data_IF_711574526351
#
_entry.id   IF_711574526351
#
_cell.length_a   1.000
_cell.length_b   1.000
_cell.length_c   1.000
_cell.angle_alpha   90.00
_cell.angle_beta   90.00
_cell.angle_gamma   90.00
#
_symmetry.space_group_name_H-M   'P 1'
#
loop_
_entity.id
_entity.type
_entity.pdbx_description
1 polymer ?
#
# COMPACT_ATOMS: atom_id res chain seq x y z
N UNK A 1 25.45 33.71 2.23
CA UNK A 1 25.72 32.92 0.70
C UNK A 1 25.59 31.57 1.21
N UNK A 2 25.66 30.52 0.52
CA UNK A 2 25.90 28.98 0.73
C UNK A 2 27.21 28.96 0.46
N UNK A 3 28.24 28.34 0.93
CA UNK A 3 29.70 28.28 0.09
C UNK A 3 29.14 27.03 -0.98
N UNK A 4 30.21 26.87 -1.75
CA UNK A 4 30.18 26.00 -2.80
C UNK A 4 30.56 24.42 -2.63
N UNK A 5 30.93 23.72 -1.27
CA UNK A 5 31.10 22.77 -1.14
C UNK A 5 29.95 22.63 0.51
N UNK A 6 28.82 23.88 0.34
CA UNK A 6 28.00 23.18 1.55
C UNK A 6 27.20 22.42 0.90
N UNK A 7 26.73 21.41 1.31
CA UNK A 7 25.49 20.43 1.23
C UNK A 7 24.09 21.17 1.41
N UNK A 8 23.22 21.25 0.83
CA UNK A 8 21.70 21.74 0.92
C UNK A 8 21.09 20.45 1.23
N UNK A 9 20.43 19.89 2.01
CA UNK A 9 20.00 19.11 2.93
C UNK A 9 18.00 19.19 2.29
N UNK A 10 17.55 20.47 2.12
CA UNK A 10 15.94 20.79 2.02
C UNK A 10 16.01 19.67 0.78
N UNK A 11 14.51 19.12 0.35
CA UNK A 11 14.72 18.37 -0.82
C UNK A 11 14.08 19.64 -1.89
N UNK A 12 13.60 20.57 -1.56
CA UNK A 12 13.18 21.92 -2.15
C UNK A 12 14.01 23.70 -1.54
N UNK A 13 15.25 23.79 -2.22
CA UNK A 13 15.94 24.60 -1.86
C UNK A 13 15.10 25.83 -1.24
N UNK A 14 15.64 26.80 -0.30
CA UNK A 14 14.97 27.89 -0.33
C UNK A 14 15.73 28.93 -0.43
N UNK A 15 16.76 28.46 -1.05
CA UNK A 15 17.77 30.08 -1.94
C UNK A 15 18.92 29.25 -2.54
N UNK A 16 19.46 30.38 -3.91
CA UNK A 16 20.76 29.85 -4.45
C UNK A 16 21.96 29.87 -3.23
N UNK A 17 22.80 29.47 -3.92
CA UNK A 17 23.98 29.58 -3.30
C UNK A 17 24.61 31.24 -2.87
N UNK A 18 24.07 31.83 -3.87
CA UNK A 18 24.30 33.60 -3.89
C UNK A 18 23.36 34.02 -3.04
N UNK A 19 22.14 33.75 -2.82
CA UNK A 19 21.36 33.99 -1.97
C UNK A 19 20.11 34.68 -1.95
N UNK A 20 19.67 34.23 -3.26
CA UNK A 20 18.46 34.69 -3.97
C UNK A 20 17.57 33.66 -3.22
N UNK A 21 16.40 34.44 -3.25
CA UNK A 21 15.35 33.13 -2.93
C UNK A 21 14.56 32.61 -3.99
N UNK A 22 14.51 31.16 -3.88
CA UNK A 22 13.90 29.85 -4.87
C UNK A 22 12.71 29.87 -5.10
N UNK A 23 11.74 30.33 -5.77
CA UNK A 23 10.81 30.78 -5.97
C UNK A 23 10.24 29.11 -7.22
N UNK A 24 8.69 29.04 -6.63
CA UNK A 24 8.09 27.83 -7.49
C UNK A 24 6.35 28.25 -7.38
N UNK A 25 5.73 27.88 -8.30
CA UNK A 25 4.28 28.34 -8.66
C UNK A 25 3.86 28.83 -10.22
N UNK A 26 2.57 28.62 -10.15
CA UNK A 26 2.19 28.60 -11.85
C UNK A 26 2.70 30.19 -12.28
N UNK A 27 3.33 29.97 -13.46
CA UNK A 27 3.67 31.17 -14.11
C UNK A 27 5.33 31.28 -13.92
N UNK A 28 5.89 30.84 -13.13
CA UNK A 28 7.33 30.47 -13.03
C UNK A 28 7.86 30.10 -14.13
N UNK A 29 8.99 30.33 -14.80
CA UNK A 29 9.68 29.53 -15.90
C UNK A 29 10.56 28.46 -15.39
N UNK A 30 11.26 27.53 -15.91
CA UNK A 30 12.13 26.40 -15.38
C UNK A 30 13.16 26.94 -15.93
N UNK A 31 14.72 26.55 -15.20
CA UNK A 31 15.77 26.81 -15.99
C UNK A 31 16.54 28.13 -14.58
N UNK A 32 16.22 29.06 -14.50
CA UNK A 32 17.04 29.65 -13.71
C UNK A 32 17.13 29.04 -12.16
N UNK A 33 18.56 29.91 -11.96
CA UNK A 33 19.12 28.87 -10.76
C UNK A 33 18.19 28.96 -9.06
N UNK A 34 17.39 30.28 -9.45
CA UNK A 34 16.45 30.07 -8.52
C UNK A 34 14.83 30.15 -8.72
N UNK A 35 14.51 28.99 -9.80
CA UNK A 35 13.40 28.57 -9.49
C UNK A 35 13.08 27.05 -9.31
N UNK A 36 12.39 26.66 -8.61
CA UNK A 36 12.80 25.45 -8.21
C UNK A 36 10.73 24.43 -9.03
N UNK A 37 10.73 24.46 -10.23
CA UNK A 37 9.30 24.00 -10.77
C UNK A 37 10.02 22.95 -11.76
N UNK A 38 8.90 21.49 -12.07
CA UNK A 38 8.81 20.87 -13.25
C UNK A 38 8.83 21.41 -14.48
N UNK A 39 9.56 21.07 -15.70
CA UNK A 39 8.93 21.82 -16.94
C UNK A 39 7.72 21.22 -17.88
N UNK A 40 6.79 20.80 -16.75
CA UNK A 40 5.58 20.42 -17.39
C UNK A 40 5.60 19.09 -18.29
N UNK A 41 4.11 19.36 -18.41
CA UNK A 41 3.80 18.04 -19.35
C UNK A 41 3.73 17.97 -20.86
N UNK A 42 4.28 19.42 -22.06
CA UNK A 42 4.61 19.64 -22.72
C UNK A 42 6.08 19.30 -23.14
N UNK A 43 6.92 19.75 -22.09
CA UNK A 43 8.19 19.28 -22.11
C UNK A 43 8.56 17.89 -22.05
N UNK A 44 8.01 16.94 -20.89
CA UNK A 44 7.88 15.79 -20.76
C UNK A 44 7.18 15.00 -21.99
N UNK A 45 6.43 15.27 -22.52
CA UNK A 45 6.10 14.45 -24.09
C UNK A 45 7.37 14.56 -25.18
N UNK A 46 7.82 16.15 -25.39
CA UNK A 46 8.49 16.21 -26.53
C UNK A 46 9.81 15.27 -25.98
N UNK A 47 10.60 15.16 -24.70
CA UNK A 47 11.50 14.38 -24.15
C UNK A 47 11.19 13.34 -24.89
N UNK A 48 10.09 12.31 -24.92
CA UNK A 48 10.12 11.09 -24.89
C UNK A 48 9.33 10.96 -26.68
N UNK A 49 9.21 11.57 -27.62
CA UNK A 49 9.13 11.32 -28.78
C UNK A 49 9.84 10.85 -29.41
N UNK A 50 9.04 9.64 -30.37
CA UNK A 50 7.87 9.33 -30.46
C UNK A 50 7.22 9.03 -29.91
N UNK A 51 7.00 8.27 -28.52
CA UNK A 51 6.57 7.62 -27.52
C UNK A 51 5.75 8.27 -27.20
N UNK A 52 4.10 7.65 -26.57
CA UNK A 52 3.22 8.58 -26.32
C UNK A 52 3.51 8.13 -24.47
N UNK A 53 2.40 9.41 -24.06
CA UNK A 53 2.98 9.23 -22.48
C UNK A 53 4.42 10.11 -21.86
N UNK A 54 4.66 9.77 -21.01
CA UNK A 54 5.97 9.93 -19.70
C UNK A 54 5.68 9.22 -18.73
N UNK A 55 6.98 9.70 -17.74
CA UNK A 55 7.03 9.27 -16.48
C UNK A 55 5.42 9.07 -15.76
N UNK A 56 5.23 7.98 -14.73
CA UNK A 56 3.81 7.73 -14.23
C UNK A 56 3.02 6.41 -15.18
N UNK A 57 3.29 6.37 -16.50
CA UNK A 57 2.48 5.78 -17.31
C UNK A 57 3.30 4.58 -17.83
N UNK A 58 2.54 3.51 -18.08
CA UNK A 58 3.07 2.31 -18.82
C UNK A 58 3.02 2.22 -20.32
N UNK A 59 3.02 3.72 -21.06
CA UNK A 59 3.16 3.37 -22.27
C UNK A 59 4.69 3.42 -22.66
N UNK A 60 4.80 3.56 -23.75
CA UNK A 60 6.28 3.46 -24.22
C UNK A 60 7.06 4.83 -23.84
N UNK A 61 6.43 5.72 -23.60
CA UNK A 61 7.11 7.11 -23.15
C UNK A 61 7.31 7.23 -21.42
N UNK A 62 6.49 6.43 -21.16
CA UNK A 62 6.45 6.38 -19.35
C UNK A 62 7.98 5.17 -19.32
N UNK A 63 8.14 4.15 -20.21
CA UNK A 63 9.08 3.03 -19.57
C UNK A 63 10.15 2.51 -20.28
N UNK A 64 10.05 3.12 -21.43
CA UNK A 64 11.42 2.96 -22.77
C UNK A 64 12.43 4.19 -22.15
N UNK A 65 13.73 2.91 -21.99
CA UNK A 65 14.68 4.11 -21.47
C UNK A 65 16.15 3.18 -21.78
N UNK A 66 17.33 3.97 -22.36
CA UNK A 66 18.24 4.03 -23.86
C UNK A 66 18.87 2.92 -22.06
N UNK A 67 19.41 1.66 -22.37
CA UNK A 67 20.59 1.20 -21.80
C UNK A 67 21.72 1.23 -23.11
N UNK A 68 22.75 1.89 -21.84
CA UNK A 68 23.95 1.96 -22.31
C UNK A 68 25.35 0.50 -21.94
N UNK A 69 25.18 -0.35 -22.36
CA UNK A 69 26.37 -2.03 -21.79
C UNK A 69 27.82 -1.32 -22.95
N UNK A 70 28.65 -1.35 -21.82
CA UNK A 70 30.31 -1.53 -22.21
C UNK A 70 31.22 -2.33 -21.42
N UNK A 71 31.59 -3.38 -22.21
CA UNK A 71 32.06 -4.45 -21.90
C UNK A 71 33.10 -5.19 -22.88
N UNK A 72 34.39 -4.31 -23.13
CA UNK A 72 35.19 -4.32 -24.36
C UNK A 72 35.81 -6.02 -24.57
N UNK A 73 35.73 -6.48 -23.21
CA UNK A 73 36.38 -7.96 -22.93
C UNK A 73 35.14 -9.44 -23.31
N UNK A 74 34.04 -8.97 -23.39
CA UNK A 74 32.81 -9.61 -24.05
C UNK A 74 31.87 -8.99 -25.25
N UNK A 75 32.00 -8.26 -25.21
CA UNK A 75 31.16 -7.32 -26.53
C UNK A 75 32.05 -6.78 -27.33
N UNK A 76 32.21 -7.66 -28.40
CA UNK A 76 33.17 -7.09 -29.76
C UNK A 76 32.47 -5.76 -30.32
N UNK A 77 30.87 -5.91 -30.38
CA UNK A 77 30.49 -5.12 -31.19
C UNK A 77 30.98 -3.57 -30.80
N UNK A 78 31.04 -2.81 -31.80
CA UNK A 78 30.91 -1.03 -30.78
C UNK A 78 29.94 -0.02 -31.77
N UNK A 79 29.52 0.58 -30.72
CA UNK A 79 28.07 1.38 -31.66
C UNK A 79 27.03 1.40 -31.94
N UNK A 80 27.03 -0.44 -31.78
CA UNK A 80 25.78 -0.79 -32.50
C UNK A 80 24.75 -0.83 -31.44
N UNK A 81 23.69 -0.83 -32.12
CA UNK A 81 22.13 -0.81 -31.31
C UNK A 81 21.51 -2.15 -31.53
N UNK A 82 20.83 -2.70 -30.34
CA UNK A 82 19.95 -3.64 -29.95
C UNK A 82 18.25 -3.08 -29.67
N UNK A 83 17.84 -3.44 -30.56
CA UNK A 83 16.41 -3.41 -30.58
C UNK A 83 14.92 -4.19 -29.59
N UNK A 84 15.58 -5.89 -29.28
CA UNK A 84 15.03 -6.18 -28.58
C UNK A 84 14.60 -5.55 -27.07
N UNK A 85 13.40 -6.14 -26.91
CA UNK A 85 13.00 -5.16 -25.38
C UNK A 85 14.04 -6.43 -24.44
N UNK A 86 14.54 -5.63 -23.44
CA UNK A 86 14.97 -5.75 -22.21
C UNK A 86 14.32 -4.95 -20.98
N UNK A 87 14.38 -5.91 -19.85
CA UNK A 87 14.02 -5.22 -18.79
C UNK A 87 14.54 -5.00 -17.60
N UNK A 88 13.99 -3.94 -16.54
CA UNK A 88 14.97 -3.65 -15.74
C UNK A 88 15.43 -4.60 -14.71
N UNK A 89 14.17 -5.72 -14.68
CA UNK A 89 14.82 -6.85 -13.90
C UNK A 89 15.46 -7.85 -14.04
N UNK A 90 16.01 -7.63 -15.41
CA UNK A 90 17.49 -8.34 -16.45
C UNK A 90 18.48 -7.79 -15.76
N UNK A 91 18.47 -6.98 -14.73
CA UNK A 91 19.87 -6.44 -14.87
C UNK A 91 20.18 -7.17 -13.55
N UNK A 92 19.39 -7.81 -12.47
CA UNK A 92 19.99 -8.71 -11.67
C UNK A 92 20.70 -9.51 -12.48
N UNK A 93 19.73 -10.78 -13.03
CA UNK A 93 20.15 -11.77 -13.73
C UNK A 93 21.31 -11.57 -14.39
N UNK A 94 21.26 -10.55 -15.33
CA UNK A 94 22.55 -10.20 -16.24
C UNK A 94 24.26 -10.10 -15.28
N UNK A 95 23.71 -9.54 -14.01
CA UNK A 95 24.80 -9.58 -13.28
C UNK A 95 25.05 -10.74 -12.52
N UNK A 96 24.31 -11.36 -11.96
CA UNK A 96 24.44 -12.56 -11.33
C UNK A 96 25.53 -14.06 -12.50
N UNK A 97 24.64 -13.65 -13.54
CA UNK A 97 25.68 -14.63 -14.77
C UNK A 97 26.91 -14.08 -15.36
N UNK A 98 27.23 -12.55 -15.25
CA UNK A 98 28.66 -12.42 -15.22
C UNK A 98 29.77 -12.44 -14.46
N UNK A 99 29.27 -12.31 -13.17
CA UNK A 99 29.74 -12.59 -12.24
C UNK A 99 30.28 -14.61 -11.92
N UNK A 100 29.88 -15.56 -12.58
CA UNK A 100 29.52 -16.85 -12.15
C UNK A 100 28.97 -16.65 -10.66
N UNK A 101 28.22 -16.03 -10.24
CA UNK A 101 27.65 -15.80 -9.36
C UNK A 101 26.40 -16.96 -8.59
N UNK A 102 26.63 -17.65 -7.62
CA UNK A 102 25.43 -18.82 -7.09
C UNK A 102 24.20 -17.77 -6.51
N UNK A 103 23.47 -17.41 -7.37
CA UNK A 103 21.49 -16.73 -6.38
C UNK A 103 21.03 -17.83 -5.24
N UNK A 104 21.67 -17.56 -4.13
CA UNK A 104 20.53 -18.10 -3.25
C UNK A 104 18.86 -18.33 -3.46
N UNK A 105 18.78 -19.24 -2.50
CA UNK A 105 17.08 -19.65 -2.98
C UNK A 105 16.90 -19.12 -1.58
N UNK A 106 17.37 -19.22 -0.38
CA UNK A 106 17.23 -18.88 1.18
C UNK A 106 18.56 -18.11 1.75
N UNK A 107 18.36 -16.82 2.90
CA UNK A 107 19.27 -16.38 2.91
C UNK A 107 18.59 -16.30 5.45
N UNK A 108 19.47 -16.74 5.19
CA UNK A 108 19.47 -16.67 7.16
C UNK A 108 17.86 -17.47 7.11
N UNK A 109 17.78 -18.75 6.92
CA UNK A 109 16.42 -19.73 6.84
C UNK A 109 15.03 -19.27 6.31
N UNK A 110 15.06 -17.80 5.95
CA UNK A 110 14.17 -17.32 4.94
C UNK A 110 14.11 -17.33 3.52
N UNK A 111 13.22 -17.70 2.66
CA UNK A 111 13.27 -18.12 1.37
C UNK A 111 13.16 -16.57 0.88
N UNK A 112 14.01 -16.22 -0.59
CA UNK A 112 14.21 -15.05 -0.88
C UNK A 112 13.35 -15.31 -2.20
N UNK A 113 12.93 -14.01 -2.76
CA UNK A 113 12.63 -13.81 -4.01
C UNK A 113 13.51 -14.32 -5.48
N UNK A 114 12.50 -15.29 -5.52
CA UNK A 114 13.60 -15.97 -6.74
C UNK A 114 14.15 -15.00 -7.61
N UNK A 115 14.82 -14.82 -8.93
CA UNK A 115 15.49 -14.15 -9.98
C UNK A 115 14.32 -14.23 -10.63
N UNK A 116 13.55 -12.84 -10.70
CA UNK A 116 12.33 -12.92 -12.39
C UNK A 116 13.01 -12.41 -13.48
N UNK A 117 14.35 -11.87 -13.65
CA UNK A 117 14.54 -11.68 -14.90
C UNK A 117 15.59 -12.73 -15.97
N UNK A 118 15.71 -12.20 -17.20
CA UNK A 118 16.82 -13.30 -17.89
C UNK A 118 18.04 -12.62 -18.14
N UNK A 119 18.81 -13.13 -18.25
CA UNK A 119 20.14 -12.83 -18.41
C UNK A 119 20.44 -11.61 -19.74
N UNK A 120 20.99 -10.50 -20.15
CA UNK A 120 20.97 -9.59 -21.03
C UNK A 120 22.34 -9.93 -21.93
N UNK A 121 23.14 -10.92 -21.35
CA UNK A 121 24.51 -11.33 -21.98
C UNK A 121 24.29 -11.99 -23.14
N UNK A 122 23.90 -12.62 -23.64
CA UNK A 122 23.46 -13.27 -24.88
C UNK A 122 22.71 -12.15 -26.29
N UNK A 123 22.13 -11.23 -25.90
CA UNK A 123 21.57 -9.92 -26.40
C UNK A 123 23.19 -9.01 -26.73
N UNK A 124 23.23 -8.86 -25.79
CA UNK A 124 24.91 -7.92 -25.95
C UNK A 124 25.80 -8.36 -26.39
N UNK A 125 26.11 -9.55 -26.38
CA UNK A 125 27.55 -9.47 -26.61
C UNK A 125 26.91 -10.29 -28.58
N UNK A 126 26.00 -11.20 -28.20
CA UNK A 126 25.52 -12.05 -29.62
C UNK A 126 24.62 -11.23 -30.49
N UNK A 127 24.04 -10.34 -30.01
CA UNK A 127 22.56 -10.00 -30.39
C UNK A 127 21.57 -10.81 -30.31
N UNK A 128 21.76 -12.53 -29.55
CA UNK A 128 21.05 -13.57 -29.27
C UNK A 128 19.75 -12.93 -29.32
N UNK A 129 18.19 -13.79 -29.33
CA UNK A 129 17.25 -13.39 -29.41
C UNK A 129 16.99 -13.63 -27.32
N UNK A 130 16.50 -13.23 -26.81
CA UNK A 130 16.00 -13.43 -25.40
C UNK A 130 14.74 -13.81 -24.99
N UNK A 131 14.91 -15.71 -24.93
CA UNK A 131 14.07 -16.98 -24.03
C UNK A 131 13.59 -15.85 -23.25
N UNK A 132 12.17 -15.34 -23.09
CA UNK A 132 10.92 -15.23 -22.52
C UNK A 132 9.50 -15.02 -23.03
N UNK A 133 8.55 -15.06 -22.25
CA UNK A 133 7.39 -15.66 -22.47
C UNK A 133 6.43 -13.53 -22.59
N UNK A 134 6.56 -13.34 -21.73
CA UNK A 134 6.21 -11.48 -21.94
C UNK A 134 7.29 -11.18 -20.51
N UNK A 135 7.02 -9.73 -21.03
CA UNK A 135 7.12 -8.83 -19.51
C UNK A 135 5.82 -7.95 -19.05
N UNK A 136 6.13 -7.94 -17.87
CA UNK A 136 5.07 -7.12 -16.89
C UNK A 136 5.05 -6.13 -16.61
N UNK A 137 4.23 -5.09 -16.87
CA UNK A 137 3.80 -3.85 -15.97
C UNK A 137 2.57 -3.74 -15.20
N UNK A 138 2.76 -3.10 -13.65
CA UNK A 138 1.62 -2.41 -13.24
C UNK A 138 2.24 -0.85 -12.33
N UNK A 139 1.71 -0.16 -12.24
CA UNK A 139 2.36 1.24 -11.82
C UNK A 139 1.03 1.99 -12.06
N UNK A 140 0.38 2.06 -10.58
CA UNK A 140 -0.50 2.92 -9.91
C UNK A 140 -1.94 2.76 -10.43
N UNK A 141 -2.12 1.51 -10.87
CA UNK A 141 -3.50 0.83 -11.63
C UNK A 141 -3.16 0.89 -12.96
N UNK A 142 -2.03 1.61 -13.16
CA UNK A 142 -1.94 1.48 -14.82
C UNK A 142 -0.89 0.13 -15.19
N UNK A 143 -1.62 -0.59 -16.55
CA UNK A 143 -1.38 -2.16 -16.70
C UNK A 143 -0.96 -2.41 -17.84
N UNK A 144 -0.23 -3.62 -18.39
CA UNK A 144 0.60 -3.10 -19.27
C UNK A 144 1.18 -5.05 -19.19
N UNK A 145 0.98 -5.68 -20.79
CA UNK A 145 1.79 -7.14 -20.98
C UNK A 145 2.56 -6.72 -22.38
N UNK A 146 3.77 -7.30 -22.54
CA UNK A 146 4.13 -7.22 -23.67
C UNK A 146 4.72 -9.01 -24.12
N UNK A 147 3.50 -9.40 -24.59
CA UNK A 147 4.65 -10.97 -25.50
C UNK A 147 4.78 -10.61 -26.90
N UNK A 148 6.04 -11.05 -26.74
CA UNK A 148 6.71 -10.69 -28.60
C UNK A 148 6.32 -9.22 -29.21
N UNK A 149 5.68 -9.34 -30.14
CA UNK A 149 5.66 -8.11 -30.72
C UNK A 149 4.12 -7.33 -29.86
N UNK A 150 3.46 -7.82 -29.87
CA UNK A 150 1.91 -7.65 -28.93
C UNK A 150 1.67 -7.28 -27.82
N UNK A 151 1.61 -5.98 -27.59
CA UNK A 151 1.75 -5.48 -26.31
C UNK A 151 0.45 -4.85 -25.97
N UNK A 152 -0.47 -5.45 -24.95
CA UNK A 152 -1.38 -4.63 -23.99
C UNK A 152 -1.40 -4.05 -22.88
N UNK A 153 -1.99 -2.75 -22.92
CA UNK A 153 -1.99 -1.57 -21.75
C UNK A 153 -3.42 -0.83 -21.78
N UNK A 154 -3.17 -0.96 -20.90
CA UNK A 154 -4.51 0.50 -19.96
C UNK A 154 -3.96 1.30 -18.90
N UNK A 155 -4.63 2.45 -19.19
CA UNK A 155 -4.65 3.21 -18.19
C UNK A 155 -5.36 3.29 -16.84
N UNK A 156 -5.06 3.16 -16.11
CA UNK A 156 -6.38 2.77 -14.63
C UNK A 156 -7.46 3.02 -14.73
N UNK A 157 -8.35 2.05 -14.94
CA UNK A 157 -9.95 2.44 -14.95
C UNK A 157 -10.26 2.58 -16.39
N UNK A 158 -9.50 2.23 -17.17
CA UNK A 158 -9.83 2.51 -19.23
C UNK A 158 -9.72 0.57 -19.35
N UNK A 159 -10.59 0.84 -20.23
CA UNK A 159 -10.14 -0.87 -20.88
C UNK A 159 -8.93 -0.72 -21.77
N UNK A 160 -8.50 -1.86 -22.19
CA UNK A 160 -7.27 -2.50 -22.80
C UNK A 160 -7.68 -1.79 -24.09
N UNK A 161 -6.17 -1.65 -24.29
CA UNK A 161 -5.49 -0.98 -25.93
C UNK A 161 -4.60 -2.31 -26.39
N UNK A 162 -4.62 -2.62 -27.60
CA UNK A 162 -3.79 -3.63 -28.33
C UNK A 162 -2.98 -2.89 -29.27
N UNK A 163 -1.56 -2.90 -29.28
CA UNK A 163 -0.43 -2.63 -30.36
C UNK A 163 0.37 -3.50 -30.48
N UNK A 164 0.89 -3.22 -32.34
CA UNK A 164 1.83 -4.07 -32.81
C UNK A 164 3.01 -3.75 -32.54
N UNK A 165 3.79 -3.60 -31.63
CA UNK A 165 5.04 -2.94 -31.53
C UNK A 165 6.24 -2.93 -32.68
N UNK A 166 6.16 -3.80 -33.44
CA UNK A 166 6.66 -3.75 -34.16
C UNK A 166 6.58 -3.32 -35.64
N UNK A 167 5.37 -2.74 -35.73
CA UNK A 167 4.71 -1.44 -36.58
C UNK A 167 4.90 -0.29 -36.31
N UNK A 168 4.02 -0.29 -34.76
CA UNK A 168 3.36 0.81 -34.38
C UNK A 168 4.42 0.84 -32.62
N UNK A 169 5.62 1.41 -32.59
CA UNK A 169 6.03 1.42 -30.80
C UNK A 169 5.24 3.04 -30.20
N UNK A 170 4.76 3.59 -31.45
CA UNK A 170 4.45 4.66 -30.54
C UNK A 170 2.85 4.81 -30.23
N UNK A 171 2.67 3.45 -30.12
CA UNK A 171 0.85 2.93 -29.72
C UNK A 171 0.01 4.26 -30.26
N UNK A 172 -0.12 4.62 -31.37
CA UNK A 172 -0.96 5.52 -32.47
C UNK A 172 -2.55 4.56 -32.72
N UNK A 173 -2.00 3.56 -33.09
CA UNK A 173 -3.57 2.64 -33.33
C UNK A 173 -3.88 1.34 -32.78
N UNK A 174 -4.72 1.81 -31.66
CA UNK A 174 -5.25 0.35 -31.04
C UNK A 174 -6.16 -0.23 -32.02
N UNK A 175 -5.90 -1.87 -31.67
CA UNK A 175 -5.98 -2.45 -32.67
C UNK A 175 -7.16 -3.70 -31.86
N UNK A 176 -7.66 -3.45 -30.40
CA UNK A 176 -7.91 -4.05 -29.66
C UNK A 176 -9.63 -4.60 -29.92
N UNK A 177 -10.30 -3.70 -30.59
CA UNK A 177 -11.58 -4.26 -31.16
C UNK A 177 -11.45 -4.80 -32.37
N UNK A 178 -10.36 -4.94 -33.02
CA UNK A 178 -9.55 -5.77 -34.35
C UNK A 178 -9.58 -7.37 -34.00
N UNK A 179 -9.15 -7.41 -32.78
CA UNK A 179 -8.72 -8.66 -32.35
C UNK A 179 -8.67 -8.73 -30.76
N UNK A 180 -10.10 -8.76 -30.48
CA UNK A 180 -10.82 -9.48 -28.86
C UNK A 180 -10.16 -10.63 -28.45
N UNK A 181 -10.01 -12.00 -29.11
CA UNK A 181 -9.17 -12.66 -28.72
C UNK A 181 -7.82 -12.62 -28.45
N UNK A 182 -7.12 -11.94 -29.17
CA UNK A 182 -5.99 -11.80 -28.54
C UNK A 182 -5.46 -10.83 -27.05
N UNK A 183 -6.49 -9.34 -26.89
CA UNK A 183 -7.39 -9.10 -26.02
C UNK A 183 -6.96 -9.90 -24.54
N UNK A 184 -7.91 -10.93 -24.96
CA UNK A 184 -8.43 -11.94 -23.85
C UNK A 184 -7.04 -12.67 -23.24
N UNK A 185 -6.78 -13.39 -24.61
CA UNK A 185 -5.54 -14.29 -23.96
C UNK A 185 -4.32 -13.41 -22.78
N UNK A 186 -3.83 -12.17 -23.66
CA UNK A 186 -3.28 -11.59 -23.10
C UNK A 186 -3.05 -11.18 -21.76
N UNK A 187 -4.63 -10.59 -21.13
CA UNK A 187 -5.61 -10.17 -20.17
C UNK A 187 -5.40 -11.37 -19.55
N UNK A 188 -5.43 -12.51 -19.54
CA UNK A 188 -5.62 -13.49 -18.49
C UNK A 188 -3.89 -14.16 -18.25
N UNK A 189 -3.25 -13.69 -19.17
CA UNK A 189 -1.99 -13.94 -19.13
C UNK A 189 -1.09 -12.53 -18.33
N UNK A 190 -1.87 -11.93 -17.94
CA UNK A 190 -1.57 -10.44 -17.31
C UNK A 190 -2.14 -10.91 -15.79
N UNK A 191 -3.12 -11.32 -16.03
CA UNK A 191 -4.04 -11.67 -14.49
C UNK A 191 -3.05 -12.90 -13.71
N UNK A 192 -2.74 -13.74 -14.40
CA UNK A 192 -2.60 -14.40 -13.64
C UNK A 192 -0.74 -13.94 -12.99
N UNK A 193 0.15 -13.11 -13.96
CA UNK A 193 1.12 -12.50 -13.33
C UNK A 193 0.60 -11.66 -12.05
N UNK A 194 -0.19 -10.85 -12.41
CA UNK A 194 -0.42 -9.83 -11.73
C UNK A 194 -0.98 -10.68 -9.64
N UNK A 195 -1.72 -11.70 -10.43
CA UNK A 195 -1.91 -13.03 -8.64
C UNK A 195 -1.08 -12.69 -8.08
N UNK A 196 0.22 -13.98 -9.07
CA UNK A 196 1.44 -14.55 -8.43
C UNK A 196 2.60 -13.21 -7.80
N UNK A 197 2.54 -12.48 -8.76
CA UNK A 197 3.33 -10.87 -8.19
C UNK A 197 2.65 -9.97 -6.93
N UNK A 198 1.46 -10.07 -6.02
CA UNK A 198 1.38 -9.49 -5.14
C UNK A 198 0.35 -8.24 -5.64
N UNK A 199 0.59 -8.36 -6.85
CA UNK A 199 0.24 -6.33 -7.57
C UNK A 199 -1.61 -6.52 -7.03
N UNK A 200 -2.35 -7.52 -7.34
CA UNK A 200 -3.83 -7.33 -7.27
C UNK A 200 -4.20 -7.29 -5.49
N UNK A 201 -5.41 -6.67 -5.23
CA UNK A 201 -6.45 -5.97 -5.77
C UNK A 201 -5.10 -4.37 -6.06
N UNK A 202 -5.66 -3.92 -7.35
CA UNK A 202 -5.46 -3.05 -8.09
C UNK A 202 -5.94 -1.54 -7.14
N UNK A 203 -4.95 -0.60 -6.56
CA UNK A 203 -5.18 0.44 -5.76
C UNK A 203 -5.01 0.25 -4.40
N UNK A 204 -4.20 -0.82 -3.96
CA UNK A 204 -4.01 -1.04 -2.49
C UNK A 204 -3.10 -0.03 -2.15
N UNK A 205 -2.19 0.84 -2.86
CA UNK A 205 -1.63 1.79 -2.58
C UNK A 205 -2.55 2.98 -1.72
N UNK A 206 -3.55 3.12 -2.67
CA UNK A 206 -4.05 4.66 -2.17
C UNK A 206 -4.86 5.07 -0.81
N UNK A 207 -4.61 3.59 0.01
CA UNK A 207 -5.27 3.74 0.90
C UNK A 207 -6.84 3.56 1.15
N UNK A 208 -7.12 3.29 1.81
CA UNK A 208 -8.84 3.30 1.89
C UNK A 208 -9.72 3.75 1.34
N UNK A 209 -10.51 3.95 0.43
CA UNK A 209 -11.03 5.37 0.14
C UNK A 209 -11.40 5.72 0.88
N UNK A 210 -11.35 7.36 1.26
CA UNK A 210 -11.90 8.32 2.00
C UNK A 210 -13.32 8.50 1.65
N UNK A 211 -14.08 7.45 2.08
CA UNK A 211 -15.60 7.06 2.35
C UNK A 211 -16.22 8.72 1.52
N UNK A 212 -16.99 8.54 0.17
CA UNK A 212 -17.39 9.06 -0.56
C UNK A 212 -18.08 10.67 -0.04
N UNK A 213 -17.67 11.41 0.24
CA UNK A 213 -18.06 12.90 1.08
C UNK A 213 -18.29 12.68 2.05
N UNK A 214 -17.69 12.79 3.39
CA UNK A 214 -17.34 13.03 4.72
C UNK A 214 -16.70 14.11 4.87
N UNK A 215 -17.10 15.01 5.60
CA UNK A 215 -16.15 16.16 6.35
C UNK A 215 -14.63 16.27 6.41
N UNK A 216 -13.93 16.58 6.77
CA UNK A 216 -12.40 16.77 7.16
C UNK A 216 -12.01 17.07 8.79
N UNK A 217 -13.32 17.51 9.28
CA UNK A 217 -13.89 17.65 10.19
C UNK A 217 -14.40 16.55 11.34
N UNK A 218 -13.57 15.89 11.93
CA UNK A 218 -13.38 15.26 13.33
C UNK A 218 -14.98 15.16 13.97
N UNK A 219 -15.64 13.97 14.36
CA UNK A 219 -16.86 14.06 15.07
C UNK A 219 -16.08 14.48 16.75
N UNK A 220 -16.30 15.83 16.56
CA UNK A 220 -15.98 16.05 18.16
C UNK A 220 -16.67 16.31 19.28
N UNK A 221 -18.14 16.71 18.92
CA UNK A 221 -19.31 16.68 19.29
C UNK A 221 -20.22 15.40 19.82
N UNK A 222 -20.22 14.37 18.98
CA UNK A 222 -21.02 13.17 19.64
C UNK A 222 -20.08 12.93 20.53
N UNK A 223 -20.64 12.34 21.51
CA UNK A 223 -20.13 11.75 22.99
C UNK A 223 -20.61 10.31 22.83
N UNK A 224 -21.88 9.80 22.21
CA UNK A 224 -22.70 8.75 22.57
C UNK A 224 -22.35 7.72 21.36
N UNK A 225 -22.28 6.66 20.81
CA UNK A 225 -22.11 6.20 19.69
C UNK A 225 -23.37 4.58 19.99
N UNK A 226 -24.62 4.46 19.27
CA UNK A 226 -25.27 3.27 19.22
C UNK A 226 -24.63 2.39 17.52
N UNK A 227 -23.98 1.61 17.95
CA UNK A 227 -23.36 0.94 16.36
C UNK A 227 -23.85 -0.71 16.43
N UNK A 228 -24.46 -1.00 15.01
CA UNK A 228 -24.53 -1.88 14.80
C UNK A 228 -23.59 -3.21 15.01
N UNK A 229 -24.20 -4.47 14.96
CA UNK A 229 -22.81 -5.54 15.11
C UNK A 229 -22.28 -5.86 14.11
N UNK A 230 -22.25 -4.98 12.45
CA UNK A 230 -21.30 -4.73 11.68
C UNK A 230 -20.95 -3.36 11.28
N UNK A 231 -21.12 -2.67 11.95
CA UNK A 231 -20.61 -1.19 11.94
C UNK A 231 -19.34 -0.74 11.53
N UNK A 232 -19.06 -0.13 10.67
CA UNK A 232 -17.92 0.73 9.93
C UNK A 232 -17.72 1.87 9.84
N UNK A 233 -17.04 2.57 11.08
CA UNK A 233 -16.92 4.07 11.18
C UNK A 233 -15.88 4.41 10.50
N UNK A 234 -15.45 5.41 9.40
CA UNK A 234 -14.36 6.42 9.03
C UNK A 234 -13.76 7.17 10.17
N UNK A 235 -12.28 7.04 10.26
CA UNK A 235 -11.89 8.07 11.09
C UNK A 235 -12.72 9.52 11.69
N UNK A 236 -13.00 9.77 10.57
CA UNK A 236 -13.65 11.39 10.75
C UNK A 236 -15.16 11.44 11.29
N UNK A 237 -15.42 10.13 11.83
CA UNK A 237 -17.04 9.90 12.08
C UNK A 237 -17.02 9.28 13.39
N UNK A 238 -15.30 8.38 13.80
CA UNK A 238 -15.73 7.32 15.14
C UNK A 238 -15.60 8.36 16.00
N UNK A 239 -15.50 7.98 17.55
CA UNK A 239 -15.73 8.68 18.71
C UNK A 239 -14.05 9.23 18.71
N UNK A 240 -14.28 9.94 19.56
CA UNK A 240 -12.90 11.27 19.34
C UNK A 240 -11.92 10.68 21.05
N UNK A 241 -11.59 9.67 20.69
CA UNK A 241 -10.90 8.20 22.06
C UNK A 241 -9.71 9.25 22.57
N UNK A 242 -9.25 10.52 21.61
CA UNK A 242 -7.94 11.13 22.44
C UNK A 242 -7.45 11.99 23.33
N UNK A 243 -6.90 11.34 24.49
CA UNK A 243 -6.97 11.77 25.86
C UNK A 243 -8.53 11.63 26.65
N UNK A 244 -9.01 10.54 26.32
CA UNK A 244 -10.37 10.77 26.90
C UNK A 244 -10.73 9.66 27.46
N UNK A 245 -11.47 9.44 28.73
CA UNK A 245 -11.97 7.76 29.23
C UNK A 245 -13.30 7.97 28.58
N UNK A 246 -13.73 6.60 28.09
CA UNK A 246 -14.45 6.58 27.57
C UNK A 246 -15.35 4.96 28.34
N UNK A 247 -16.83 4.26 28.02
CA UNK A 247 -16.89 2.96 28.36
C UNK A 247 -17.43 2.22 26.79
N UNK A 248 -17.90 1.10 26.75
CA UNK A 248 -17.81 0.07 25.93
C UNK A 248 -18.86 -0.73 26.59
N UNK A 249 -20.20 -1.24 25.82
CA UNK A 249 -21.26 -2.22 26.44
C UNK A 249 -21.56 -2.65 25.04
N UNK A 250 -21.17 -4.08 24.99
CA UNK A 250 -21.48 -5.21 24.12
C UNK A 250 -22.44 -5.82 24.36
N UNK A 251 -23.67 -5.95 23.86
CA UNK A 251 -24.79 -7.31 23.83
C UNK A 251 -24.48 -8.29 22.91
N UNK A 252 -24.66 -9.81 23.26
CA UNK A 252 -24.58 -10.50 22.56
C UNK A 252 -25.52 -11.87 22.74
N UNK A 253 -25.97 -11.95 21.89
CA UNK A 253 -27.21 -13.20 21.27
C UNK A 253 -26.81 -14.69 21.57
N UNK A 254 -25.47 -15.34 21.90
CA UNK A 254 -24.56 -16.00 21.73
C UNK A 254 -24.02 -15.95 23.09
N UNK A 255 -23.45 -17.36 23.41
CA UNK A 255 -22.04 -17.18 24.01
C UNK A 255 -21.07 -16.29 23.81
N UNK A 256 -20.20 -15.91 24.32
CA UNK A 256 -18.86 -15.31 23.75
C UNK A 256 -18.19 -16.48 23.80
N UNK A 257 -17.43 -16.20 22.03
CA UNK A 257 -16.77 -17.08 21.12
C UNK A 257 -15.65 -16.08 20.80
N UNK A 258 -14.42 -16.69 20.21
CA UNK A 258 -13.15 -16.21 19.60
C UNK A 258 -13.60 -14.63 18.38
N UNK A 259 -12.00 -13.99 18.93
CA UNK A 259 -12.48 -12.88 17.99
C UNK A 259 -12.98 -11.27 18.60
N UNK A 260 -12.76 -10.39 17.44
CA UNK A 260 -12.77 -9.04 17.75
C UNK A 260 -13.98 -8.69 18.24
N UNK A 261 -14.27 -8.15 19.35
CA UNK A 261 -16.14 -7.37 19.73
C UNK A 261 -16.17 -6.05 19.13
N UNK A 262 -15.23 -5.13 19.48
CA UNK A 262 -15.00 -3.67 18.82
C UNK A 262 -13.59 -3.37 18.55
N UNK A 263 -12.89 -2.56 17.61
CA UNK A 263 -11.54 -2.27 17.54
C UNK A 263 -11.96 -0.37 17.04
N UNK A 264 -11.33 0.05 17.61
CA UNK A 264 -10.90 1.46 16.81
C UNK A 264 -9.27 1.91 16.79
N UNK A 265 -8.68 2.11 15.70
CA UNK A 265 -7.28 2.02 15.57
C UNK A 265 -6.48 0.95 14.70
N UNK A 266 -5.13 0.87 15.10
CA UNK A 266 -4.39 -0.06 14.53
C UNK A 266 -2.97 -0.09 15.25
N UNK A 267 -2.01 -0.83 14.81
CA UNK A 267 -0.56 -1.18 15.80
C UNK A 267 0.37 0.10 16.08
N UNK A 268 -0.41 1.20 15.51
CA UNK A 268 0.34 2.46 16.56
C UNK A 268 -0.67 3.27 17.19
N UNK A 269 -1.43 3.32 17.42
CA UNK A 269 -2.73 3.65 18.49
C UNK A 269 -4.10 3.52 18.05
N UNK A 270 -4.48 2.92 19.27
CA UNK A 270 -6.57 2.46 19.35
C UNK A 270 -6.34 1.31 20.17
N UNK A 271 -7.68 1.36 20.27
CA UNK A 271 -7.76 0.19 21.69
C UNK A 271 -8.32 -0.86 20.74
N UNK A 272 -9.02 -2.17 21.46
CA UNK A 272 -9.87 -3.61 21.01
C UNK A 272 -10.32 -4.26 22.31
N UNK A 273 -11.59 -4.42 22.15
CA UNK A 273 -11.98 -5.42 23.16
C UNK A 273 -12.38 -6.40 22.35
N UNK A 274 -11.71 -7.72 22.56
CA UNK A 274 -11.68 -9.51 22.06
C UNK A 274 -11.90 -10.12 23.08
N UNK A 275 -12.20 -11.71 22.88
CA UNK A 275 -12.17 -13.32 23.40
C UNK A 275 -11.06 -13.65 22.27
N UNK A 276 -10.37 -14.53 23.40
CA UNK A 276 -9.50 -15.27 22.27
C UNK A 276 -9.00 -16.47 23.70
N UNK A 277 -9.51 -17.88 23.27
CA UNK A 277 -9.31 -18.78 24.26
C UNK A 277 -10.42 -18.95 25.72
N UNK A 278 -11.65 -18.39 25.27
CA UNK A 278 -12.66 -17.78 26.29
C UNK A 278 -12.04 -16.91 27.50
N UNK A 279 -11.09 -16.33 26.82
CA UNK A 279 -10.63 -14.96 28.23
C UNK A 279 -11.36 -13.53 27.56
N UNK A 280 -11.69 -12.79 28.02
CA UNK A 280 -12.00 -11.56 27.52
C UNK A 280 -10.57 -10.63 27.50
N UNK A 281 -10.56 -9.68 26.54
CA UNK A 281 -8.78 -9.20 27.01
C UNK A 281 -9.62 -7.47 26.14
N UNK A 282 -9.03 -6.55 26.86
CA UNK A 282 -9.04 -5.41 26.64
C UNK A 282 -7.37 -5.02 25.91
N UNK A 283 -7.35 -4.24 24.94
CA UNK A 283 -5.95 -4.35 24.41
C UNK A 283 -5.55 -2.34 24.26
N UNK A 284 -5.04 -1.58 24.32
CA UNK A 284 -4.22 -0.38 23.59
C UNK A 284 -3.45 -0.52 23.02
N UNK A 285 -3.00 0.51 22.02
CA UNK A 285 -1.35 1.02 21.31
C UNK A 285 -1.56 2.08 21.67
N UNK A 286 -0.24 2.61 21.97
CA UNK A 286 -0.27 3.81 22.43
C UNK A 286 1.24 4.20 21.83
N UNK A 287 1.51 5.17 20.76
CA UNK A 287 3.12 4.71 20.14
C UNK A 287 3.64 3.71 19.49
N UNK A 288 2.59 2.97 19.84
CA UNK A 288 3.43 1.65 19.22
C UNK A 288 3.13 0.90 20.01
N UNK A 289 2.92 0.61 21.59
CA UNK A 289 3.31 0.37 22.87
C UNK A 289 2.19 -0.63 22.58
N UNK A 290 2.23 -2.01 23.06
CA UNK A 290 0.96 -2.88 23.20
C UNK A 290 0.85 -2.84 24.95
N UNK A 291 -0.50 -2.58 25.25
CA UNK A 291 0.01 -3.10 26.37
C UNK A 291 -2.04 -3.73 26.76
N UNK A 292 -2.08 -4.55 27.82
CA UNK A 292 -3.85 -5.53 27.89
C UNK A 292 -4.02 -5.83 29.00
N UNK A 293 -4.99 -6.15 29.40
CA UNK A 293 -5.86 -6.69 30.62
C UNK A 293 -6.55 -7.84 29.68
N UNK A 294 -6.44 -8.69 30.46
CA UNK A 294 -7.34 -9.68 30.73
C UNK A 294 -7.96 -9.92 31.63
N UNK A 295 -9.23 -11.00 31.34
CA UNK A 295 -9.75 -11.81 32.42
C UNK A 295 -9.37 -12.57 33.37
N UNK A 296 -9.26 -12.56 34.61
CA UNK A 296 -9.00 -13.58 35.38
C UNK A 296 -8.87 -14.87 35.38
N UNK A 297 -10.02 -15.47 34.85
CA UNK A 297 -10.76 -16.64 34.45
C UNK A 297 -11.28 -16.54 32.85
N UNK A 298 -11.55 -17.64 32.67
CA UNK A 298 -12.36 -18.34 31.67
C UNK A 298 -13.54 -16.87 31.71
N UNK A 299 -14.83 -16.42 30.65
CA UNK A 299 -15.80 -15.71 30.74
C UNK A 299 -16.60 -17.49 30.91
N UNK A 300 -17.92 -17.15 31.64
CA UNK A 300 -19.03 -18.03 31.21
C UNK A 300 -19.40 -18.05 29.72
N UNK A 301 -19.98 -19.26 29.45
CA UNK A 301 -20.93 -19.39 28.41
C UNK A 301 -22.21 -18.90 28.12
N UNK A 302 -23.21 -18.54 29.76
CA UNK A 302 -23.77 -17.34 29.40
C UNK A 302 -23.86 -15.99 29.25
N UNK A 303 -22.94 -15.80 29.24
CA UNK A 303 -22.12 -14.20 29.16
C UNK A 303 -23.01 -13.59 27.95
N UNK A 304 -24.14 -12.68 28.18
CA UNK A 304 -24.91 -11.63 27.03
C UNK A 304 -24.58 -10.44 27.27
N UNK A 305 -23.49 -10.11 28.02
CA UNK A 305 -23.97 -8.54 28.04
C UNK A 305 -22.10 -8.48 28.60
N UNK A 306 -20.88 -7.66 27.83
CA UNK A 306 -19.70 -7.50 28.57
C UNK A 306 -19.88 -5.77 28.56
N UNK A 307 -19.10 -5.35 29.78
CA UNK A 307 -18.87 -3.99 29.38
C UNK A 307 -17.54 -3.77 30.06
N UNK A 308 -16.78 -2.53 29.22
CA UNK A 308 -15.27 -2.07 29.82
C UNK A 308 -15.64 -0.89 30.02
N UNK A 309 -14.74 0.06 30.94
CA UNK A 309 -15.09 1.13 31.60
C UNK A 309 -13.11 1.93 31.73
N UNK A 310 -13.32 2.73 30.82
CA UNK A 310 -11.63 3.15 31.06
C UNK A 310 -12.17 4.56 31.52
N UNK A 311 -11.25 4.79 32.98
CA UNK A 311 -11.60 6.01 33.23
C UNK A 311 -10.00 7.01 33.11
N UNK A 312 -10.24 8.09 33.64
CA UNK A 312 -9.19 9.62 33.73
C UNK A 312 -8.13 9.00 33.91
N UNK A 313 -7.93 8.32 35.02
CA UNK A 313 -6.58 8.06 35.36
C UNK A 313 -5.88 6.84 34.43
N UNK A 314 -6.57 5.87 33.31
CA UNK A 314 -6.21 5.12 32.63
C UNK A 314 -6.44 3.72 33.07
N UNK A 315 -6.88 3.65 34.67
CA UNK A 315 -7.62 2.23 34.54
C UNK A 315 -8.55 1.93 33.97
N UNK A 316 -8.25 0.62 33.25
CA UNK A 316 -9.64 -0.37 32.55
C UNK A 316 -10.27 -0.97 33.62
N UNK A 317 -12.09 -1.32 33.35
CA UNK A 317 -12.21 -2.25 34.54
C UNK A 317 -13.16 -3.06 33.59
N UNK A 318 -13.10 -4.48 33.24
CA UNK A 318 -13.65 -5.43 32.62
C UNK A 318 -15.00 -5.86 33.26
N UNK A 319 -16.26 -6.28 32.71
CA UNK A 319 -17.03 -6.72 33.20
C UNK A 319 -18.11 -7.82 32.51
N UNK A 320 -18.36 -8.59 33.07
CA UNK A 320 -19.55 -9.87 31.99
C UNK A 320 -20.95 -9.63 33.14
N UNK A 321 -22.00 -9.79 32.60
CA UNK A 321 -22.94 -9.74 33.26
C UNK A 321 -23.09 -8.67 34.35
N UNK A 322 -22.71 -7.73 34.57
CA UNK A 322 -22.50 -6.61 35.29
C UNK A 322 -21.25 -7.12 36.54
N UNK A 323 -20.53 -8.54 36.64
CA UNK A 323 -19.67 -8.62 37.41
C UNK A 323 -18.31 -8.54 36.85
N UNK A 324 -17.46 -7.66 37.70
CA UNK A 324 -16.34 -7.64 37.47
C UNK A 324 -14.77 -8.33 37.16
N UNK A 325 -14.35 -8.87 36.39
CA UNK A 325 -13.80 -10.01 35.80
C UNK A 325 -12.56 -9.34 35.62
N UNK A 326 -11.94 -8.40 35.59
CA UNK A 326 -10.34 -7.92 35.53
C UNK A 326 -10.18 -6.22 35.80
N UNK A 327 -9.41 -5.64 36.50
CA UNK A 327 -9.13 -3.88 36.38
C UNK A 327 -7.72 -3.81 36.49
N UNK A 328 -7.33 -3.10 35.36
CA UNK A 328 -5.92 -2.71 35.92
C UNK A 328 -5.52 -1.31 34.71
N UNK A 329 -4.39 -1.33 34.72
CA UNK A 329 -3.74 0.19 34.12
C UNK A 329 -2.95 -0.24 32.55
N UNK A 330 -3.79 0.66 31.66
CA UNK A 330 -3.69 0.91 30.23
C UNK A 330 -3.36 1.98 29.67
N UNK A 331 -3.58 3.41 30.23
CA UNK A 331 -3.23 4.68 30.16
C UNK A 331 -4.49 5.02 29.00
N UNK A 332 -4.93 6.17 28.88
CA UNK A 332 -5.24 6.74 27.82
C UNK A 332 -4.54 7.26 26.86
N UNK A 333 -5.61 6.56 25.46
CA UNK A 333 -4.62 7.08 24.32
C UNK A 333 -4.08 8.70 24.11
N UNK A 334 -3.50 8.61 23.73
CA UNK A 334 -1.85 9.42 23.37
C UNK A 334 -2.74 10.18 22.58
N UNK A 335 -3.23 9.65 20.97
CA UNK A 335 -3.37 10.43 19.67
C UNK A 335 -4.89 9.74 19.21
N UNK A 336 -5.77 10.35 18.77
CA UNK A 336 -6.70 10.28 17.33
C UNK A 336 -6.22 9.05 16.84
N UNK A 337 -6.93 7.82 16.07
CA UNK A 337 -6.03 6.62 15.68
C UNK A 337 -6.29 7.06 13.84
N UNK A 338 -5.61 6.70 13.34
CA UNK A 338 -6.08 6.94 11.78
C UNK A 338 -6.74 5.95 11.17
N UNK A 339 -7.00 4.83 12.47
CA UNK A 339 -8.05 3.92 11.18
C UNK A 339 -9.64 4.28 11.96
N UNK A 340 -10.35 3.97 11.68
CA UNK A 340 -11.23 3.97 11.93
C UNK A 340 -12.03 3.12 13.35
N UNK A 341 -13.31 2.98 13.30
CA UNK A 341 -13.64 1.87 14.10
C UNK A 341 -14.76 0.60 13.88
N UNK A 342 -14.18 -0.30 13.45
CA UNK A 342 -14.93 -1.29 13.27
C UNK A 342 -15.81 -2.59 14.42
N UNK A 343 -16.70 -3.01 14.47
CA UNK A 343 -17.57 -3.67 15.13
C UNK A 343 -17.71 -5.37 14.41
N UNK A 344 -17.61 -5.66 15.35
CA UNK A 344 -17.24 -7.56 14.89
C UNK A 344 -16.59 -8.25 13.94
N UNK A 345 -14.98 -7.19 13.81
CA UNK A 345 -13.56 -7.28 13.48
C UNK A 345 -12.72 -6.61 13.52
N UNK A 346 -11.57 -6.77 12.97
CA UNK A 346 -10.84 -5.81 12.63
C UNK A 346 -9.88 -6.23 11.61
N UNK A 347 -10.04 -5.20 10.49
CA UNK A 347 -9.66 -5.63 9.08
C UNK A 347 -8.08 -5.44 8.56
N UNK A 348 -7.78 -4.05 9.59
CA UNK A 348 -6.66 -2.66 8.91
C UNK A 348 -5.43 -3.28 9.63
N UNK A 349 -5.18 -3.43 10.84
CA UNK A 349 -3.91 -3.29 11.44
C UNK A 349 -4.52 -3.78 13.33
N UNK A 350 -3.77 -4.90 13.55
CA UNK A 350 -4.06 -5.47 14.39
C UNK A 350 -3.97 -4.08 15.84
N UNK A 351 -4.51 -3.68 16.53
CA UNK A 351 -4.54 -3.27 17.97
C UNK A 351 -4.05 -4.20 18.68
N UNK A 352 -4.76 -5.20 19.09
CA UNK A 352 -4.52 -6.47 20.15
C UNK A 352 -3.04 -7.35 19.45
N UNK A 353 -3.27 -8.29 20.61
CA UNK A 353 -2.52 -9.50 20.41
C UNK A 353 -3.03 -10.43 19.59
N UNK A 354 -3.38 -10.51 18.04
CA UNK A 354 -3.82 -11.41 17.20
C UNK A 354 -3.56 -11.00 15.82
N UNK A 355 -3.66 -11.63 14.64
CA UNK A 355 -3.27 -11.42 13.67
C UNK A 355 -4.70 -10.84 12.82
N UNK A 356 -5.01 -9.50 12.03
CA UNK A 356 -5.58 -8.83 10.93
C UNK A 356 -5.65 -9.99 9.72
N UNK A 357 -7.25 -9.96 8.93
CA UNK A 357 -8.46 -9.56 9.75
C UNK A 357 -8.59 -10.66 10.71
N UNK A 358 -9.41 -10.11 11.93
CA UNK A 358 -9.50 -10.74 12.62
C UNK A 358 -11.49 -10.58 13.10
N UNK A 359 -12.00 -11.55 12.43
CA UNK A 359 -13.47 -11.41 12.59
C UNK A 359 -14.11 -12.25 14.03
N UNK A 360 -15.13 -11.78 14.61
CA UNK A 360 -15.91 -12.02 15.51
C UNK A 360 -16.35 -13.61 15.51
N UNK A 361 -16.19 -15.02 16.02
CA UNK A 361 -17.63 -16.18 15.97
C UNK A 361 -18.25 -15.53 17.10
N UNK A 362 -18.57 -13.94 17.62
CA UNK A 362 -19.31 -14.06 18.32
C UNK A 362 -20.38 -13.53 17.89
N UNK A 363 -22.00 -13.82 18.40
CA UNK A 363 -23.16 -13.00 17.74
C UNK A 363 -23.19 -12.03 18.19
N UNK A 364 -22.74 -10.91 18.24
CA UNK A 364 -23.09 -9.27 18.45
C UNK A 364 -24.51 -8.86 17.99
N UNK A 365 -25.08 -8.40 18.81
CA UNK A 365 -26.63 -7.46 18.53
C UNK A 365 -26.64 -6.50 18.21
N UNK A 366 -25.71 -5.47 19.31
CA UNK A 366 -25.25 -3.97 19.62
C UNK A 366 -23.97 -3.93 20.16
N UNK A 367 -23.37 -2.65 19.88
CA UNK A 367 -22.56 -1.47 20.77
C UNK A 367 -23.17 -0.81 21.24
N UNK A 368 -23.01 0.06 22.34
CA UNK A 368 -22.70 1.27 22.96
C UNK A 368 -21.27 1.56 23.50
N UNK A 369 -20.94 2.94 22.80
CA UNK A 369 -19.75 3.70 23.00
C UNK A 369 -20.08 4.74 23.65
N UNK A 370 -19.59 5.61 24.84
CA UNK A 370 -19.84 6.59 25.54
C UNK A 370 -18.84 7.60 25.74
N UNK A 371 -18.20 8.29 25.49
CA UNK A 371 -17.00 9.29 25.84
C UNK A 371 -17.37 9.74 27.43
N UNK A 372 -16.88 9.93 28.34
CA UNK A 372 -17.07 10.14 29.72
C UNK A 372 -16.39 11.55 29.91
#
# INVERSE_FOLDING_TARGET
>A
MITNDALQRDMIPRQTRDGFPVVMGPGILPGPADTYIAYGRGWANTSNTPFREYKHWVHEGGISTPLIVHWPQQIKSHGELRRQPGHLIDIMATCVDAADAEYPQRRNEIDIQPIEGVSLLPACSDNAELAREAIYWEHEGNRAIRAGKWKLVAKENRPWELYDMNADRAEARDLAAERPELVAKLDAQWTRWAERANVLPLGSWRGKPKADGKSTKLNRQQTRFELPADADLPRDRAPMIENRPFAVEVTLDRPLADGVLIAQGGSAEGFSLYARDGKLIFATRRGGKLQQIESNEPIDADVRAIQVRLDAKGYVTLAANKQSVAHGKVGLLSAMPLDGLQVGRDETGAVGEYEAPNASKSKIVKVLLELL
#
